data_IF_997286006940
#
_entry.id   IF_997286006940
#
_cell.length_a   1.000
_cell.length_b   1.000
_cell.length_c   1.000
_cell.angle_alpha   90.00
_cell.angle_beta   90.00
_cell.angle_gamma   90.00
#
_symmetry.space_group_name_H-M   'P 1'
#
loop_
_entity.id
_entity.type
_entity.pdbx_description
1 polymer ?
#
# COMPACT_ATOMS: atom_id res chain seq x y z
N UNK A 1 34.71 -5.27 -7.92
CA UNK A 1 34.65 -4.12 -7.66
C UNK A 1 34.14 -3.00 -8.73
N UNK A 2 32.44 -2.93 -8.08
CA UNK A 2 31.70 -2.31 -8.89
C UNK A 2 30.29 -2.19 -7.52
N UNK A 3 30.81 -1.44 -6.83
CA UNK A 3 29.90 -0.14 -5.49
C UNK A 3 30.59 0.84 -5.23
N UNK A 4 30.49 1.95 -6.27
CA UNK A 4 30.68 3.65 -6.28
C UNK A 4 30.75 4.04 -6.73
N UNK A 5 29.83 4.68 -7.64
CA UNK A 5 29.20 5.20 -8.91
C UNK A 5 28.18 5.73 -8.77
N UNK A 6 27.12 5.82 -7.99
CA UNK A 6 26.06 7.16 -7.41
C UNK A 6 25.70 8.27 -6.63
N UNK A 7 27.11 7.95 -6.33
CA UNK A 7 27.26 9.51 -5.77
C UNK A 7 28.13 10.38 -6.58
N UNK A 8 27.68 11.22 -7.26
CA UNK A 8 27.86 12.15 -7.81
C UNK A 8 27.20 12.70 -9.05
N UNK A 9 26.03 12.58 -8.67
CA UNK A 9 24.98 13.65 -10.01
C UNK A 9 24.60 15.11 -9.48
N UNK A 10 25.75 15.77 -8.58
CA UNK A 10 25.36 16.94 -8.32
C UNK A 10 25.80 17.92 -9.32
N UNK A 11 24.80 18.32 -10.20
CA UNK A 11 25.61 19.04 -11.06
C UNK A 11 24.50 19.26 -12.23
N UNK A 12 23.86 20.43 -12.84
CA UNK A 12 22.53 20.95 -13.53
C UNK A 12 21.21 19.89 -12.98
N UNK A 13 20.49 20.45 -11.77
CA UNK A 13 19.10 20.58 -11.75
C UNK A 13 18.81 21.90 -11.63
N UNK A 14 18.14 22.61 -12.69
CA UNK A 14 17.10 23.59 -12.54
C UNK A 14 15.99 23.00 -11.68
N UNK A 15 15.97 23.04 -10.40
CA UNK A 15 15.23 22.65 -9.85
C UNK A 15 13.52 22.70 -9.69
N UNK A 16 12.67 21.58 -9.92
CA UNK A 16 11.58 21.32 -10.41
C UNK A 16 10.61 22.08 -10.24
N UNK A 17 10.86 22.85 -9.03
CA UNK A 17 10.35 23.93 -8.11
C UNK A 17 10.26 25.15 -9.00
N UNK A 18 11.51 25.64 -9.86
CA UNK A 18 11.57 26.88 -10.76
C UNK A 18 10.76 27.08 -11.75
N UNK A 19 9.98 26.31 -12.10
CA UNK A 19 8.63 25.72 -12.90
C UNK A 19 7.68 26.62 -12.16
N UNK A 20 7.27 26.82 -10.95
CA UNK A 20 6.52 27.36 -10.40
C UNK A 20 6.86 28.97 -10.37
N UNK A 21 5.80 30.00 -11.00
CA UNK A 21 6.31 31.24 -10.90
C UNK A 21 5.86 32.02 -10.05
N UNK A 22 4.22 31.50 -9.45
CA UNK A 22 3.77 31.97 -8.41
C UNK A 22 2.61 31.43 -7.77
N UNK A 23 2.34 31.61 -6.15
CA UNK A 23 0.96 31.18 -5.89
C UNK A 23 -0.09 32.00 -6.30
N UNK A 24 -1.24 31.69 -6.37
CA UNK A 24 -2.60 32.27 -6.83
C UNK A 24 -3.56 32.15 -6.27
N UNK A 25 -4.38 32.82 -5.43
CA UNK A 25 -5.61 32.51 -5.11
C UNK A 25 -6.59 32.52 -5.74
N UNK A 26 -7.97 31.74 -5.57
CA UNK A 26 -9.04 31.63 -6.15
C UNK A 26 -9.84 32.01 -4.91
N UNK A 27 -11.60 32.98 -5.04
CA UNK A 27 -12.26 33.10 -4.20
C UNK A 27 -13.15 32.10 -4.21
N UNK A 28 -13.30 31.38 -2.98
CA UNK A 28 -14.91 30.92 -3.19
C UNK A 28 -15.60 31.40 -2.76
N UNK A 29 -17.40 31.71 -3.13
CA UNK A 29 -17.70 32.44 -2.65
C UNK A 29 -19.43 32.41 -1.98
N UNK A 30 -19.93 32.42 -1.18
CA UNK A 30 -21.39 31.91 -0.65
C UNK A 30 -22.32 32.49 -2.10
N UNK A 31 -22.71 31.50 -2.11
CA UNK A 31 -24.13 31.90 -3.51
C UNK A 31 -24.92 32.61 -2.61
N UNK A 32 -25.53 32.44 -1.45
CA UNK A 32 -26.19 32.77 -0.87
C UNK A 32 -26.02 34.22 -0.39
N UNK A 33 -24.92 34.94 0.07
CA UNK A 33 -24.76 36.54 0.48
C UNK A 33 -23.65 36.79 -0.66
N UNK A 34 -22.93 36.44 -1.59
CA UNK A 34 -22.29 36.65 -2.66
C UNK A 34 -20.83 37.12 -1.80
N UNK A 35 -20.81 36.74 -0.81
CA UNK A 35 -19.16 37.40 -0.03
C UNK A 35 -18.23 36.07 -0.05
N UNK A 36 -17.23 36.72 -0.33
CA UNK A 36 -16.09 35.72 -0.09
C UNK A 36 -16.12 34.61 0.92
N UNK A 37 -16.09 33.60 1.28
CA UNK A 37 -16.01 32.69 2.45
C UNK A 37 -14.71 32.07 2.84
N UNK A 38 -13.66 31.85 1.88
CA UNK A 38 -12.51 30.97 1.66
C UNK A 38 -11.68 31.36 0.35
N UNK A 39 -10.33 30.89 0.69
CA UNK A 39 -9.43 31.17 -0.96
C UNK A 39 -8.79 29.81 -1.31
N UNK A 40 -9.20 29.37 -2.40
CA UNK A 40 -8.19 27.93 -2.62
C UNK A 40 -7.16 28.45 -3.10
N UNK A 41 -5.67 28.06 -2.76
CA UNK A 41 -4.13 28.27 -3.30
C UNK A 41 -4.12 27.40 -4.06
N UNK A 42 -3.72 27.83 -5.69
CA UNK A 42 -2.58 27.16 -6.74
C UNK A 42 -1.90 27.72 -7.25
N UNK A 43 -0.97 26.79 -7.65
CA UNK A 43 0.03 27.15 -8.50
C UNK A 43 0.30 27.58 -9.98
N UNK A 44 0.74 28.93 -10.49
CA UNK A 44 1.27 28.99 -11.96
C UNK A 44 2.30 28.51 -12.00
N UNK A 45 2.34 28.40 -13.34
CA UNK A 45 3.80 27.10 -13.87
C UNK A 45 4.19 28.21 -14.89
N UNK A 46 5.59 28.35 -14.89
CA UNK A 46 5.79 29.10 -16.24
C UNK A 46 5.29 28.70 -17.95
N UNK A 47 5.00 29.88 -18.77
CA UNK A 47 4.25 29.79 -19.98
C UNK A 47 4.69 29.02 -20.76
N UNK A 48 6.17 28.79 -20.26
CA UNK A 48 6.80 27.62 -21.68
C UNK A 48 6.84 26.28 -21.39
N UNK A 49 6.00 25.83 -20.10
CA UNK A 49 5.11 24.69 -19.75
C UNK A 49 3.59 24.54 -20.64
N UNK A 50 3.67 23.61 -21.77
CA UNK A 50 2.44 23.66 -22.14
C UNK A 50 1.25 22.88 -21.79
N UNK A 51 1.41 22.07 -20.28
CA UNK A 51 0.70 21.38 -20.04
C UNK A 51 1.05 21.14 -18.30
N UNK A 52 0.03 21.82 -17.91
CA UNK A 52 0.13 21.68 -16.04
C UNK A 52 -0.07 20.38 -15.45
N UNK A 53 -1.20 19.04 -16.21
CA UNK A 53 -1.45 17.95 -16.11
C UNK A 53 -0.17 17.32 -15.91
N UNK A 54 0.02 17.59 -17.18
CA UNK A 54 1.54 16.64 -17.30
C UNK A 54 2.94 16.64 -16.11
N UNK A 55 2.79 18.56 -15.67
CA UNK A 55 3.77 18.50 -14.63
C UNK A 55 3.34 17.72 -13.35
N UNK A 56 1.95 17.98 -12.90
CA UNK A 56 1.59 16.98 -11.43
C UNK A 56 1.43 16.16 -11.89
N UNK A 57 1.16 15.53 -13.14
CA UNK A 57 1.42 14.00 -12.81
C UNK A 57 2.92 13.40 -13.05
N UNK A 58 4.01 14.36 -13.21
CA UNK A 58 5.20 13.87 -13.27
C UNK A 58 6.16 13.52 -12.11
N UNK A 59 5.44 14.49 -10.79
CA UNK A 59 6.41 15.38 -9.40
C UNK A 59 6.12 13.95 -8.83
N UNK A 60 6.17 13.39 -7.87
CA UNK A 60 6.73 12.15 -6.53
C UNK A 60 5.59 13.14 -5.16
N UNK A 61 5.51 11.77 -5.03
CA UNK A 61 4.37 12.45 -3.02
C UNK A 61 4.81 13.75 -2.33
N UNK A 62 6.19 12.75 -2.65
CA UNK A 62 7.00 13.94 -1.48
C UNK A 62 7.28 15.45 -2.22
N UNK A 63 6.99 15.37 -3.52
CA UNK A 63 7.55 16.87 -4.23
C UNK A 63 5.94 17.56 -3.82
N UNK A 64 5.27 17.13 -4.19
CA UNK A 64 3.75 17.61 -4.28
C UNK A 64 3.40 18.28 -2.28
N UNK A 65 3.80 17.09 -1.34
CA UNK A 65 4.06 18.04 -0.10
C UNK A 65 4.86 19.16 0.20
N UNK A 66 5.86 19.07 -0.57
CA UNK A 66 6.75 20.25 -0.25
C UNK A 66 6.25 21.48 -0.98
N UNK A 67 5.81 21.44 -2.28
CA UNK A 67 4.55 22.14 -2.86
C UNK A 67 3.40 22.53 -1.61
N UNK A 68 2.66 22.02 -1.20
CA UNK A 68 1.57 21.74 0.22
C UNK A 68 1.72 22.76 1.22
N UNK A 69 3.36 22.16 1.89
CA UNK A 69 3.99 23.00 2.43
C UNK A 69 4.38 24.67 2.96
N UNK A 70 4.73 24.77 1.73
CA UNK A 70 5.22 26.41 1.06
C UNK A 70 3.67 26.79 1.39
N UNK A 71 2.39 26.59 0.32
CA UNK A 71 1.57 27.24 0.33
C UNK A 71 0.73 27.17 1.55
N UNK A 72 1.13 26.29 2.43
CA UNK A 72 0.49 26.08 3.59
C UNK A 72 1.34 27.36 4.58
N UNK A 73 2.50 28.10 4.65
CA UNK A 73 3.09 28.67 5.54
C UNK A 73 3.07 30.05 4.88
N UNK A 74 3.00 29.79 3.27
CA UNK A 74 2.68 31.60 2.86
C UNK A 74 1.18 31.95 2.89
N UNK A 75 0.38 31.37 2.60
CA UNK A 75 -1.13 31.63 3.31
C UNK A 75 -1.16 31.69 4.82
N UNK A 76 -0.28 30.94 6.14
CA UNK A 76 -0.29 30.99 7.47
C UNK A 76 0.27 32.19 7.20
N UNK A 77 1.15 33.05 7.26
CA UNK A 77 1.83 34.17 6.45
C UNK A 77 1.18 35.27 6.37
N UNK A 78 0.81 35.09 5.40
CA UNK A 78 -0.67 35.78 5.03
C UNK A 78 -1.85 36.30 5.66
N UNK A 79 -1.99 34.85 6.30
CA UNK A 79 -3.40 35.21 7.51
C UNK A 79 -2.41 36.15 8.81
N UNK A 80 -1.89 36.36 9.11
CA UNK A 80 -1.07 37.25 10.18
C UNK A 80 -1.27 38.43 9.84
N UNK A 81 -0.98 38.57 8.45
CA UNK A 81 -0.87 40.06 8.19
C UNK A 81 -2.06 40.67 7.63
N UNK A 82 -2.96 39.66 7.35
CA UNK A 82 -4.16 40.65 6.58
C UNK A 82 -5.65 40.08 7.53
N UNK A 83 -5.71 39.27 8.79
CA UNK A 83 -6.44 38.89 9.35
C UNK A 83 -6.87 37.65 9.10
N UNK A 84 -7.55 36.89 9.83
CA UNK A 84 -7.89 35.42 10.03
C UNK A 84 -9.19 34.93 8.73
N UNK A 85 -8.79 33.85 7.66
CA UNK A 85 -9.16 33.83 6.71
C UNK A 85 -8.74 32.10 6.70
N UNK A 86 -9.84 31.78 5.69
CA UNK A 86 -10.08 30.12 5.08
C UNK A 86 -8.88 29.97 3.82
N UNK A 87 -8.14 29.14 4.06
CA UNK A 87 -7.50 28.59 2.80
C UNK A 87 -7.60 26.84 2.54
N UNK A 88 -7.72 26.88 1.25
CA UNK A 88 -8.16 25.31 0.46
C UNK A 88 -7.00 24.74 0.01
N UNK A 89 -6.58 23.93 0.12
CA UNK A 89 -5.32 23.18 0.04
C UNK A 89 -5.43 21.60 -1.11
N UNK A 90 -4.92 21.90 -2.16
CA UNK A 90 -5.14 20.53 -3.48
C UNK A 90 -3.55 19.54 -2.88
N UNK A 91 -4.78 18.58 -2.26
CA UNK A 91 -3.81 17.21 -2.01
C UNK A 91 -4.07 15.88 -2.59
N UNK A 92 -2.99 15.52 -3.60
CA UNK A 92 -3.47 14.71 -4.42
C UNK A 92 -3.23 13.07 -3.36
N UNK A 93 -4.41 12.07 -4.28
CA UNK A 93 -4.86 10.81 -4.28
C UNK A 93 -3.67 10.26 -3.56
N UNK A 94 -2.39 10.08 -4.19
CA UNK A 94 -1.28 9.44 -3.75
C UNK A 94 -0.55 10.07 -3.06
N UNK A 95 -0.52 11.08 -2.56
CA UNK A 95 0.14 12.03 -1.23
C UNK A 95 -0.66 11.49 -0.03
N UNK A 96 -2.11 11.52 -0.76
CA UNK A 96 -3.07 10.88 1.26
C UNK A 96 -2.61 9.03 1.17
N UNK A 97 -2.70 8.55 0.20
CA UNK A 97 -2.09 7.04 -0.28
C UNK A 97 -0.63 7.16 0.57
N UNK A 98 0.38 7.53 0.84
CA UNK A 98 1.37 7.03 1.21
C UNK A 98 1.61 7.68 2.73
N UNK A 99 2.15 6.91 3.78
CA UNK A 99 2.01 6.98 4.88
C UNK A 99 2.56 8.05 5.45
N UNK A 100 4.52 7.93 5.00
CA UNK A 100 5.04 8.76 5.10
C UNK A 100 4.19 10.26 5.28
N UNK A 101 3.93 10.46 3.54
CA UNK A 101 3.10 11.83 3.45
C UNK A 101 2.33 12.19 4.70
N UNK A 102 1.12 11.16 4.69
CA UNK A 102 0.46 11.68 5.93
C UNK A 102 1.13 11.99 7.46
N UNK A 103 1.75 11.28 7.85
CA UNK A 103 2.83 11.25 8.61
C UNK A 103 3.60 12.85 8.71
N UNK A 104 4.33 13.33 7.96
CA UNK A 104 4.57 14.66 7.89
C UNK A 104 3.31 15.48 7.71
N UNK A 105 2.48 15.68 7.49
CA UNK A 105 1.56 16.52 7.00
C UNK A 105 0.54 16.83 8.41
N UNK A 106 0.73 15.43 9.41
CA UNK A 106 0.65 15.37 11.20
C UNK A 106 1.02 16.56 11.74
N UNK A 107 2.21 16.57 11.20
CA UNK A 107 3.38 17.73 12.26
C UNK A 107 3.07 19.05 12.06
N UNK A 108 2.09 19.44 11.11
CA UNK A 108 1.76 20.62 11.23
C UNK A 108 0.40 21.04 12.17
N UNK A 109 0.98 22.48 12.81
CA UNK A 109 -0.23 22.82 13.87
C UNK A 109 -0.78 23.91 13.08
N UNK A 110 -2.35 23.49 12.91
CA UNK A 110 -3.37 24.45 12.26
C UNK A 110 -4.68 24.52 13.13
N UNK A 111 -5.41 25.60 13.04
CA UNK A 111 -6.19 26.32 13.68
C UNK A 111 -7.63 25.94 13.32
N UNK A 112 -7.76 25.06 11.94
CA UNK A 112 -9.26 25.18 11.72
C UNK A 112 -9.18 26.60 10.41
N UNK A 113 -8.34 27.34 10.50
CA UNK A 113 -8.10 27.95 8.96
C UNK A 113 -7.87 27.18 7.83
N UNK A 114 -8.06 26.20 7.37
CA UNK A 114 -7.06 25.50 6.52
C UNK A 114 -7.97 24.40 6.10
N UNK A 115 -8.59 23.57 5.02
CA UNK A 115 -8.99 22.82 3.77
C UNK A 115 -8.12 21.90 3.27
N UNK A 116 -8.20 20.57 3.20
CA UNK A 116 -7.45 19.32 2.43
C UNK A 116 -8.79 19.31 1.23
N UNK A 117 -8.31 20.03 -0.28
CA UNK A 117 -8.96 19.24 -1.03
C UNK A 117 -8.75 18.39 -1.33
N UNK A 118 -8.80 16.87 -1.77
CA UNK A 118 -8.52 15.69 -2.92
C UNK A 118 -8.52 16.06 -4.04
N UNK A 119 -7.38 16.71 -4.93
CA UNK A 119 -7.29 16.93 -6.36
C UNK A 119 -7.78 16.60 -7.29
N UNK A 120 -7.64 14.66 -7.30
CA UNK A 120 -7.79 13.89 -8.73
C UNK A 120 -8.26 12.60 -8.22
N UNK A 121 -9.99 12.80 -7.18
CA UNK A 121 -10.71 11.41 -7.11
C UNK A 121 -10.88 10.33 -8.13
N UNK A 122 -10.58 10.87 -9.45
CA UNK A 122 -10.88 9.83 -10.20
C UNK A 122 -9.67 8.59 -10.20
N UNK A 123 -8.78 9.04 -9.85
CA UNK A 123 -7.51 7.68 -9.59
C UNK A 123 -7.91 7.31 -8.38
N UNK A 124 -8.90 7.36 -7.58
CA UNK A 124 -8.88 6.20 -6.34
C UNK A 124 -9.55 5.13 -7.03
N UNK A 125 -10.27 5.16 -8.04
CA UNK A 125 -10.33 3.35 -9.32
C UNK A 125 -9.07 2.67 -9.21
N UNK A 126 -7.94 3.45 -9.47
CA UNK A 126 -6.74 3.20 -10.30
C UNK A 126 -5.71 2.62 -8.88
N UNK A 127 -5.79 2.73 -7.90
CA UNK A 127 -5.23 2.03 -6.42
C UNK A 127 -5.58 0.49 -6.50
N UNK A 128 -3.97 0.39 -6.35
CA UNK A 128 -4.08 -1.47 -5.43
C UNK A 128 -4.74 -1.37 -4.45
N UNK A 129 -4.96 -2.47 -3.56
CA UNK A 129 -5.69 -3.17 -2.75
C UNK A 129 -4.92 -2.58 -1.48
N UNK A 130 -3.64 -2.18 -1.48
CA UNK A 130 -2.25 -1.56 -0.16
C UNK A 130 -2.91 0.02 -0.30
N UNK A 131 -2.51 0.30 -1.73
CA UNK A 131 -2.58 2.14 -1.72
C UNK A 131 -4.12 2.59 -1.29
N UNK A 132 -5.31 1.62 -1.42
CA UNK A 132 -6.64 1.70 -1.47
C UNK A 132 -6.72 1.65 0.12
N UNK A 133 -6.40 0.67 0.89
CA UNK A 133 -6.25 1.26 2.25
C UNK A 133 -5.54 1.84 3.24
N UNK A 134 -4.85 2.38 2.35
CA UNK A 134 -3.58 3.52 3.04
C UNK A 134 -4.02 4.77 2.30
N UNK A 135 -4.90 5.11 1.45
CA UNK A 135 -5.51 6.06 1.15
C UNK A 135 -6.80 6.54 2.19
N UNK A 136 -7.76 5.59 2.38
CA UNK A 136 -9.01 5.34 3.06
C UNK A 136 -8.58 5.80 4.83
N UNK A 137 -7.04 5.11 5.08
CA UNK A 137 -6.34 5.04 6.57
C UNK A 137 -6.06 6.65 6.49
N UNK A 138 -5.29 7.12 5.46
CA UNK A 138 -4.73 8.64 5.46
C UNK A 138 -6.20 9.82 5.53
N UNK A 139 -7.11 9.76 5.37
CA UNK A 139 -8.35 10.49 5.00
C UNK A 139 -9.12 10.50 6.52
N UNK A 140 -9.07 9.06 7.11
CA UNK A 140 -9.40 9.10 8.55
C UNK A 140 -8.67 9.81 9.85
N UNK A 141 -7.27 10.03 9.35
CA UNK A 141 -6.37 10.25 10.39
C UNK A 141 -6.46 11.86 9.77
N UNK A 142 -6.50 12.52 8.93
CA UNK A 142 -6.57 13.72 8.45
C UNK A 142 -7.85 14.25 9.25
N UNK A 143 -9.08 13.82 8.74
CA UNK A 143 -10.12 13.93 9.71
C UNK A 143 -10.32 13.84 11.11
N UNK A 144 -9.73 12.88 11.79
CA UNK A 144 -9.19 12.71 13.34
C UNK A 144 -8.11 13.68 14.05
N UNK A 145 -7.24 14.65 12.93
CA UNK A 145 -6.50 15.52 13.52
C UNK A 145 -6.99 16.90 13.17
N UNK A 146 -8.51 16.79 12.63
CA UNK A 146 -9.30 18.02 12.89
C UNK A 146 -9.58 18.55 11.32
N UNK A 147 -8.90 18.23 10.11
CA UNK A 147 -8.58 18.68 9.00
C UNK A 147 -10.23 18.73 7.76
N UNK A 148 -10.70 19.93 7.88
CA UNK A 148 -11.72 19.55 6.92
C UNK A 148 -11.35 19.17 5.77
N UNK A 149 -12.17 18.47 5.16
CA UNK A 149 -11.85 17.14 3.71
C UNK A 149 -12.53 17.82 2.39
N UNK A 150 -12.20 17.89 1.50
CA UNK A 150 -13.14 18.04 0.44
C UNK A 150 -12.61 17.27 -0.69
N UNK A 151 -13.94 16.87 -1.73
CA UNK A 151 -13.13 15.98 -3.16
C UNK A 151 -13.59 17.52 -3.75
N UNK A 152 -12.59 17.23 -4.46
CA UNK A 152 -12.06 18.28 -6.37
C UNK A 152 -12.97 17.53 -7.55
N UNK A 153 -13.30 18.31 -7.90
CA UNK A 153 -13.62 17.88 -9.49
C UNK A 153 -14.49 16.62 -9.56
N UNK A 154 -15.56 16.56 -8.74
CA UNK A 154 -16.33 15.32 -8.74
C UNK A 154 -17.57 15.51 -10.77
N UNK A 155 -17.40 14.53 -10.99
CA UNK A 155 -18.20 14.37 -11.48
C UNK A 155 -18.92 13.18 -11.48
N UNK A 156 -20.35 12.74 -12.37
CA UNK A 156 -21.38 12.04 -12.04
C UNK A 156 -21.35 10.09 -11.94
N UNK A 157 -20.08 10.10 -12.44
CA UNK A 157 -19.52 8.60 -12.54
C UNK A 157 -18.37 8.32 -11.78
N UNK A 158 -17.96 9.54 -10.91
CA UNK A 158 -17.36 9.36 -9.49
C UNK A 158 -18.10 8.84 -8.63
N UNK A 159 -19.57 9.01 -8.37
CA UNK A 159 -20.62 8.70 -6.82
C UNK A 159 -20.21 7.09 -6.48
N UNK A 160 -20.22 6.22 -7.70
CA UNK A 160 -20.10 4.87 -6.98
C UNK A 160 -18.65 4.80 -6.89
N UNK A 161 -18.06 5.13 -6.67
CA UNK A 161 -16.22 5.04 -6.40
C UNK A 161 -16.34 5.73 -5.18
N UNK A 162 -16.89 7.01 -5.07
CA UNK A 162 -17.32 7.69 -3.52
C UNK A 162 -18.11 6.91 -2.79
N UNK A 163 -19.21 6.64 -2.94
CA UNK A 163 -19.59 4.80 -2.03
C UNK A 163 -18.85 4.37 -1.25
N UNK A 164 -18.21 4.11 -2.31
CA UNK A 164 -17.14 2.61 -1.94
C UNK A 164 -15.91 3.08 -0.97
N UNK A 165 -16.09 4.65 -0.88
CA UNK A 165 -14.96 5.12 0.22
C UNK A 165 -15.12 4.55 1.92
N UNK A 166 -16.45 4.98 2.17
CA UNK A 166 -17.34 4.65 3.30
C UNK A 166 -17.50 6.18 4.05
N UNK A 167 -16.82 6.85 3.55
CA UNK A 167 -16.45 8.37 4.40
C UNK A 167 -17.41 9.14 4.12
N UNK A 168 -17.84 10.28 4.72
CA UNK A 168 -18.65 11.85 4.39
C UNK A 168 -17.34 12.65 4.48
N UNK A 169 -17.47 13.44 3.83
CA UNK A 169 -16.72 14.77 3.39
C UNK A 169 -17.33 15.87 3.89
N UNK A 170 -16.53 16.92 4.36
CA UNK A 170 -17.26 18.30 4.73
C UNK A 170 -17.86 18.96 3.76
N UNK A 171 -17.48 18.74 2.05
CA UNK A 171 -18.04 19.09 0.92
C UNK A 171 -17.66 18.21 -0.04
N UNK A 172 -18.08 18.69 -1.53
CA UNK A 172 -18.10 18.33 -2.61
C UNK A 172 -18.03 19.19 -3.75
N UNK A 173 -16.84 19.43 -4.33
CA UNK A 173 -16.55 20.19 -5.23
C UNK A 173 -17.02 19.79 -6.14
N UNK A 174 -18.20 20.22 -7.49
CA UNK A 174 -18.29 19.73 -8.71
C UNK A 174 -17.22 20.05 -10.25
N UNK A 175 -17.42 19.28 -10.79
CA UNK A 175 -16.38 19.62 -12.19
C UNK A 175 -16.91 21.10 -12.88
N UNK A 176 -16.05 21.47 -13.46
CA UNK A 176 -16.17 22.91 -14.27
C UNK A 176 -17.27 22.40 -15.24
N UNK A 177 -17.05 20.96 -16.09
CA UNK A 177 -18.06 20.89 -17.08
C UNK A 177 -19.74 20.54 -16.93
N UNK A 178 -19.88 20.14 -15.50
CA UNK A 178 -20.89 19.80 -15.47
C UNK A 178 -21.96 21.02 -14.71
N UNK A 179 -21.30 22.50 -14.42
CA UNK A 179 -21.75 23.71 -14.86
C UNK A 179 -23.54 24.11 -15.77
N UNK A 180 -24.63 24.01 -15.34
CA UNK A 180 -25.95 23.71 -16.42
C UNK A 180 -25.60 25.08 -17.30
N UNK A 181 -26.16 24.88 -19.08
CA UNK A 181 -26.25 26.17 -20.16
C UNK A 181 -27.84 26.02 -20.76
N UNK A 182 -28.55 25.20 -20.18
CA UNK A 182 -29.57 24.64 -20.48
C UNK A 182 -30.43 24.53 -19.44
N UNK A 183 -31.94 24.75 -19.67
CA UNK A 183 -32.76 23.92 -18.76
C UNK A 183 -32.69 22.94 -18.60
N UNK A 184 -32.60 22.23 -19.42
CA UNK A 184 -32.52 20.42 -19.37
C UNK A 184 -31.77 20.04 -17.93
N UNK A 185 -30.19 20.72 -18.61
CA UNK A 185 -28.96 20.69 -17.74
C UNK A 185 -29.32 21.17 -16.64
N UNK A 186 -29.81 22.36 -15.83
CA UNK A 186 -30.09 22.79 -15.15
C UNK A 186 -30.44 21.28 -14.03
N UNK A 187 -31.76 20.78 -14.64
CA UNK A 187 -33.11 20.09 -14.13
C UNK A 187 -31.94 19.02 -13.96
N UNK A 188 -30.89 18.05 -14.75
CA UNK A 188 -30.02 17.39 -14.19
C UNK A 188 -29.14 17.44 -13.14
N UNK A 189 -28.56 18.71 -13.45
CA UNK A 189 -27.88 19.08 -12.53
C UNK A 189 -27.94 19.57 -11.18
N UNK A 190 -29.59 20.04 -10.72
CA UNK A 190 -30.18 19.71 -9.43
C UNK A 190 -30.49 18.64 -8.85
N UNK A 191 -30.82 17.45 -9.94
CA UNK A 191 -31.10 16.13 -9.33
C UNK A 191 -29.47 15.83 -8.36
N UNK A 192 -28.52 15.61 -9.37
CA UNK A 192 -27.12 15.17 -9.13
C UNK A 192 -26.40 16.61 -7.60
N UNK A 193 -26.94 17.12 -7.88
CA UNK A 193 -26.49 18.39 -6.47
C UNK A 193 -26.80 18.11 -5.10
N UNK A 194 -28.60 17.53 -5.56
CA UNK A 194 -28.95 16.68 -4.46
C UNK A 194 -29.13 14.96 -3.74
N UNK A 195 -28.11 14.59 -4.69
CA UNK A 195 -27.70 13.03 -4.53
C UNK A 195 -26.30 13.45 -3.59
N UNK A 196 -25.44 14.58 -4.22
CA UNK A 196 -24.52 14.53 -3.72
C UNK A 196 -24.12 14.66 -1.89
N UNK A 197 -25.50 15.62 -1.77
CA UNK A 197 -25.52 15.70 -0.21
C UNK A 197 -25.55 14.28 0.77
N UNK A 198 -26.08 13.43 0.21
CA UNK A 198 -25.62 12.11 1.20
C UNK A 198 -24.33 11.81 1.46
N UNK A 199 -23.31 12.85 0.32
CA UNK A 199 -21.73 11.95 0.60
C UNK A 199 -21.04 13.43 1.34
N UNK A 200 -21.61 14.45 1.54
CA UNK A 200 -21.19 15.94 1.48
C UNK A 200 -21.81 17.19 2.30
N UNK A 201 -21.77 18.03 3.31
CA UNK A 201 -22.20 18.64 4.15
C UNK A 201 -22.37 19.68 3.48
N UNK A 202 -21.71 20.42 2.37
CA UNK A 202 -21.40 21.48 1.73
C UNK A 202 -20.75 21.22 0.31
N UNK A 203 -22.03 22.00 -0.76
CA UNK A 203 -21.38 21.74 -2.42
C UNK A 203 -21.18 22.66 -2.76
N UNK A 204 -19.95 22.68 -3.66
CA UNK A 204 -19.40 23.80 -4.41
C UNK A 204 -19.52 23.73 -5.83
N UNK A 205 -20.06 24.50 -6.64
CA UNK A 205 -20.77 24.82 -8.11
C UNK A 205 -19.31 25.51 -8.75
N UNK A 206 -18.36 24.74 -9.32
CA UNK A 206 -17.35 24.99 -9.96
C UNK A 206 -17.75 25.51 -11.69
N UNK A 207 -16.92 26.30 -12.42
CA UNK A 207 -16.78 26.44 -13.45
C UNK A 207 -18.48 28.29 -13.65
N UNK A 208 -18.17 28.83 -12.90
CA UNK A 208 -19.22 30.34 -12.68
C UNK A 208 -18.27 31.24 -13.16
N UNK A 209 -18.68 31.81 -14.60
CA UNK A 209 -17.96 32.38 -15.02
C UNK A 209 -18.63 33.99 -15.99
N UNK A 210 -20.09 33.65 -15.51
CA UNK A 210 -21.15 34.46 -15.62
C UNK A 210 -22.32 34.61 -14.58
N UNK A 211 -23.02 36.10 -14.49
CA UNK A 211 -23.97 36.49 -13.54
C UNK A 211 -24.92 35.34 -13.86
N UNK A 212 -25.46 35.10 -15.06
CA UNK A 212 -26.52 33.81 -15.28
C UNK A 212 -26.21 32.65 -14.76
N UNK A 213 -24.60 32.23 -14.62
CA UNK A 213 -24.60 31.02 -14.38
C UNK A 213 -24.40 30.97 -12.92
N UNK A 214 -23.76 31.42 -12.27
CA UNK A 214 -24.37 32.36 -10.82
C UNK A 214 -25.80 32.04 -11.04
N UNK A 215 -26.57 32.74 -11.17
CA UNK A 215 -28.04 32.35 -10.72
C UNK A 215 -28.23 31.03 -10.97
N UNK A 216 -28.10 30.26 -11.64
CA UNK A 216 -28.26 28.87 -12.06
C UNK A 216 -27.69 28.41 -11.41
N UNK A 217 -26.47 28.50 -10.84
CA UNK A 217 -25.69 27.44 -9.59
C UNK A 217 -27.03 28.07 -7.87
N UNK A 218 -26.99 28.96 -7.99
CA UNK A 218 -28.11 29.42 -7.10
C UNK A 218 -29.13 28.38 -6.83
N UNK A 219 -30.05 28.18 -8.05
CA UNK A 219 -30.89 27.41 -8.11
C UNK A 219 -30.68 25.92 -7.93
N UNK A 220 -29.28 25.55 -8.58
CA UNK A 220 -29.12 24.39 -8.14
C UNK A 220 -29.76 23.75 -6.83
N UNK A 221 -29.55 24.12 -6.16
CA UNK A 221 -29.00 24.24 -4.29
C UNK A 221 -27.48 23.85 -3.93
N UNK A 222 -26.91 24.57 -4.79
CA UNK A 222 -25.40 24.57 -4.33
C UNK A 222 -25.23 25.66 -3.30
N UNK A 223 -24.39 25.33 -2.05
CA UNK A 223 -24.06 26.57 -1.19
C UNK A 223 -22.82 27.35 -1.65
N UNK A 224 -21.65 27.09 -2.51
CA UNK A 224 -20.38 27.67 -2.96
C UNK A 224 -20.22 27.66 -4.17
N UNK A 225 -19.90 29.02 -4.65
CA UNK A 225 -19.62 29.03 -6.00
C UNK A 225 -18.37 29.31 -6.29
N UNK A 226 -17.32 28.75 -7.41
CA UNK A 226 -16.21 29.24 -7.81
C UNK A 226 -15.83 29.46 -9.24
N UNK A 227 -15.20 30.52 -10.08
CA UNK A 227 -15.10 30.45 -11.31
C UNK A 227 -14.62 31.76 -11.58
N UNK A 228 -14.66 31.91 -12.56
CA UNK A 228 -13.65 33.47 -13.56
C UNK A 228 -14.14 34.33 -13.05
N UNK A 229 -16.52 34.50 -12.96
CA UNK A 229 -16.85 35.34 -11.81
C UNK A 229 -15.98 35.99 -11.54
N UNK A 230 -15.13 35.57 -10.34
CA UNK A 230 -14.82 36.37 -9.47
C UNK A 230 -13.39 36.64 -9.78
N UNK A 231 -12.77 37.51 -9.88
CA UNK A 231 -11.43 37.52 -9.71
C UNK A 231 -10.41 37.02 -8.58
N UNK A 232 -9.13 36.53 -9.48
CA UNK A 232 -8.28 35.77 -8.42
C UNK A 232 -6.98 37.19 -8.07
N UNK A 233 -6.78 36.52 -6.90
CA UNK A 233 -5.43 37.49 -6.60
C UNK A 233 -3.78 36.75 -6.37
N UNK A 234 -2.78 37.71 -6.44
CA UNK A 234 -1.78 37.00 -6.47
C UNK A 234 -0.84 36.52 -5.05
N UNK A 235 -0.40 35.94 -4.67
CA UNK A 235 0.20 35.42 -3.47
C UNK A 235 1.46 34.82 -3.52
N UNK A 236 2.74 35.24 -2.61
CA UNK A 236 3.96 35.28 -2.61
C UNK A 236 4.71 33.90 -2.77
N UNK A 237 5.60 33.57 -4.09
CA UNK A 237 6.32 32.43 -3.91
C UNK A 237 7.94 32.30 -2.95
N UNK A 238 7.90 31.47 -2.29
CA UNK A 238 9.39 31.01 -1.59
C UNK A 238 9.72 29.68 -2.47
N UNK A 239 10.49 29.52 -3.51
CA UNK A 239 10.87 28.43 -4.59
C UNK A 239 12.09 28.04 -3.70
N UNK A 240 12.88 28.54 -3.15
CA UNK A 240 13.74 28.29 -1.92
C UNK A 240 13.26 27.96 -0.78
N UNK A 241 11.97 27.89 -0.39
CA UNK A 241 11.36 27.55 0.69
C UNK A 241 10.71 25.98 -0.09
N UNK A 242 10.39 25.97 -1.03
CA UNK A 242 9.83 24.79 -1.40
C UNK A 242 11.07 23.70 -1.39
N UNK A 243 11.66 23.85 -1.88
CA UNK A 243 13.23 23.09 -2.22
C UNK A 243 13.32 22.56 -0.68
N UNK A 244 13.45 23.62 0.53
CA UNK A 244 13.83 23.21 1.17
C UNK A 244 12.91 22.28 2.10
N UNK A 245 11.60 22.30 1.65
CA UNK A 245 10.91 21.63 2.18
C UNK A 245 10.90 19.87 1.21
N UNK A 246 11.14 20.03 0.18
CA UNK A 246 11.76 18.67 -0.62
C UNK A 246 12.74 18.00 0.25
N UNK A 247 14.00 18.45 0.56
CA UNK A 247 15.06 18.14 0.76
C UNK A 247 14.76 17.62 1.97
N UNK A 248 14.23 18.59 2.84
CA UNK A 248 13.60 17.65 4.54
C UNK A 248 13.13 16.61 4.55
N UNK A 249 12.28 16.43 3.63
CA UNK A 249 10.95 15.30 3.11
C UNK A 249 12.18 14.19 2.61
N UNK A 250 12.95 14.48 2.01
CA UNK A 250 13.91 12.87 0.83
C UNK A 250 14.73 12.72 2.36
N UNK A 251 15.51 13.46 3.05
CA UNK A 251 15.92 13.16 3.87
C UNK A 251 15.29 12.31 4.87
N UNK A 252 14.16 12.55 5.57
CA UNK A 252 13.85 11.85 6.15
C UNK A 252 12.99 10.60 5.70
N UNK A 253 12.85 10.70 4.80
CA UNK A 253 11.86 9.18 3.95
C UNK A 253 13.47 8.47 3.20
N UNK A 254 14.42 9.26 3.23
CA UNK A 254 15.85 8.19 3.35
C UNK A 254 16.36 7.26 4.56
N UNK A 255 16.01 8.40 5.89
CA UNK A 255 15.66 7.73 7.28
C UNK A 255 15.47 6.66 7.38
N UNK A 256 13.87 6.88 7.23
CA UNK A 256 13.09 5.84 7.48
C UNK A 256 12.88 4.79 6.84
N UNK A 257 13.06 4.86 5.66
CA UNK A 257 13.78 3.57 4.77
C UNK A 257 14.95 2.79 4.99
N UNK A 258 15.97 3.56 5.42
CA UNK A 258 17.21 2.88 5.77
C UNK A 258 17.07 2.16 7.12
N UNK A 259 16.32 2.36 8.21
CA UNK A 259 15.74 1.92 9.35
C UNK A 259 14.56 1.17 9.25
N UNK A 260 13.77 0.99 7.87
CA UNK A 260 13.16 0.03 7.35
C UNK A 260 12.95 -1.40 8.04
N UNK A 261 12.17 -2.15 7.89
CA UNK A 261 11.86 -3.56 8.36
C UNK A 261 12.10 -4.12 6.58
N UNK A 262 13.32 -5.19 6.51
CA UNK A 262 13.48 -5.61 5.02
C UNK A 262 12.70 -6.68 5.04
N UNK A 263 11.72 -6.84 4.11
CA UNK A 263 11.15 -8.24 4.23
C UNK A 263 11.62 -9.19 2.48
N UNK A 264 11.06 -10.01 2.58
CA UNK A 264 11.45 -11.10 1.37
C UNK A 264 10.33 -12.09 1.29
N UNK A 265 9.35 -11.94 0.24
CA UNK A 265 8.18 -12.88 -0.25
C UNK A 265 8.27 -13.33 -1.82
N UNK A 266 9.06 -14.50 -1.49
CA UNK A 266 8.96 -15.10 -2.91
C UNK A 266 8.05 -15.83 -3.55
N UNK A 267 6.73 -14.95 -3.72
CA UNK A 267 5.68 -15.44 -4.00
C UNK A 267 4.94 -15.16 -5.16
N UNK A 268 4.14 -15.71 -6.14
CA UNK A 268 3.88 -14.79 -7.36
C UNK A 268 2.44 -14.55 -7.66
N UNK A 269 1.56 -15.11 -5.75
CA UNK A 269 -0.10 -14.66 -5.78
C UNK A 269 0.10 -13.56 -5.30
N UNK A 270 0.23 -12.28 -5.93
CA UNK A 270 0.14 -10.74 -5.63
C UNK A 270 -0.79 -10.61 -4.46
N UNK A 271 -2.17 -11.39 -4.60
CA UNK A 271 -2.85 -10.80 -3.39
C UNK A 271 -2.57 -11.69 -2.41
N UNK A 272 -1.87 -12.57 -1.83
CA UNK A 272 -1.44 -13.40 -0.64
C UNK A 272 -0.07 -12.45 -0.29
N UNK A 273 0.42 -11.67 -1.07
CA UNK A 273 1.69 -10.65 -1.11
C UNK A 273 1.11 -9.41 -0.21
N UNK A 274 -0.02 -8.96 -1.01
CA UNK A 274 -0.88 -7.83 -0.61
C UNK A 274 -1.18 -8.10 0.75
N UNK A 275 -2.10 -8.94 1.29
CA UNK A 275 -2.37 -9.63 1.90
C UNK A 275 -1.89 -9.91 3.33
N UNK A 276 -0.45 -10.38 3.10
CA UNK A 276 0.59 -10.06 3.60
C UNK A 276 1.08 -8.51 4.91
N UNK A 277 1.21 -8.12 3.34
CA UNK A 277 2.04 -6.43 3.87
C UNK A 277 0.98 -5.83 4.68
N UNK A 278 -0.11 -5.91 4.37
CA UNK A 278 -1.27 -5.15 5.27
C UNK A 278 -1.62 -5.96 6.30
N UNK A 279 -1.34 -6.81 6.90
CA UNK A 279 -1.50 -7.33 8.40
C UNK A 279 -0.82 -6.67 9.02
N UNK A 280 1.03 -6.73 8.29
CA UNK A 280 2.45 -6.67 8.81
C UNK A 280 2.66 -5.13 8.80
N UNK A 281 1.90 -3.99 8.19
CA UNK A 281 1.65 -2.69 8.47
C UNK A 281 0.81 -2.32 9.15
N UNK A 282 -0.12 -2.80 9.46
CA UNK A 282 -1.62 -2.83 10.36
C UNK A 282 -0.49 -3.29 12.15
N UNK A 283 0.00 -4.03 11.97
CA UNK A 283 0.76 -4.69 13.02
C UNK A 283 1.75 -3.49 13.87
N UNK A 284 2.67 -3.06 12.74
CA UNK A 284 3.25 -2.14 13.16
C UNK A 284 2.77 -0.68 13.59
N UNK A 285 1.50 -0.45 13.23
CA UNK A 285 1.13 0.71 12.90
C UNK A 285 0.39 0.66 14.90
N UNK A 286 0.03 -0.31 14.78
CA UNK A 286 -0.14 -0.49 16.04
C UNK A 286 0.08 0.12 17.52
N UNK A 287 1.49 -0.69 17.02
CA UNK A 287 2.76 -0.51 18.19
C UNK A 287 3.17 0.67 17.86
N UNK A 288 2.55 2.01 17.13
CA UNK A 288 3.38 2.98 17.23
C UNK A 288 5.09 2.65 16.08
N UNK A 289 5.32 2.00 15.57
CA UNK A 289 6.23 1.77 14.84
C UNK A 289 6.30 2.14 13.32
N UNK A 290 6.84 3.21 13.08
CA UNK A 290 6.57 3.93 11.87
C UNK A 290 7.82 3.81 10.68
N UNK A 291 8.29 2.39 10.48
CA UNK A 291 9.24 1.97 9.93
C UNK A 291 8.39 1.34 8.53
N UNK A 292 8.75 2.01 7.55
CA UNK A 292 8.81 0.84 6.12
C UNK A 292 8.93 -0.09 6.12
N UNK A 293 7.74 -1.06 5.78
CA UNK A 293 8.54 -2.44 5.08
C UNK A 293 8.84 -1.86 3.86
N UNK A 294 10.27 -2.52 3.62
CA UNK A 294 10.65 -2.66 2.21
C UNK A 294 10.84 -3.81 1.66
N UNK A 295 10.78 -4.36 0.43
CA UNK A 295 10.70 -5.24 -0.10
C UNK A 295 12.12 -5.66 -0.68
N UNK A 296 12.97 -6.57 -0.42
CA UNK A 296 13.93 -7.24 -1.14
C UNK A 296 14.27 -8.83 -1.50
N UNK A 297 15.64 -8.49 -2.12
CA UNK A 297 15.28 -10.31 -2.22
C UNK A 297 15.87 -10.88 -0.40
N UNK A 298 15.72 -12.08 -0.31
CA UNK A 298 16.00 -12.68 0.55
C UNK A 298 17.35 -12.95 1.18
N UNK A 299 18.27 -12.51 0.45
CA UNK A 299 20.22 -12.19 1.28
C UNK A 299 19.89 -10.98 1.41
N UNK A 300 19.64 -10.36 1.96
CA UNK A 300 18.99 -8.32 2.49
C UNK A 300 17.64 -8.37 3.16
N UNK A 301 17.20 -9.08 3.60
CA UNK A 301 15.78 -9.39 4.10
C UNK A 301 15.77 -9.37 5.69
N UNK A 302 15.57 -8.97 6.56
CA UNK A 302 15.01 -9.12 7.90
C UNK A 302 14.45 -10.60 8.46
N UNK A 303 12.64 -10.39 7.68
CA UNK A 303 12.37 -11.41 7.60
C UNK A 303 11.71 -12.23 6.32
N UNK A 304 12.07 -13.02 6.33
CA UNK A 304 11.43 -14.01 5.47
C UNK A 304 10.17 -14.98 5.36
N UNK A 305 9.58 -15.23 4.23
CA UNK A 305 8.40 -15.59 3.89
C UNK A 305 8.92 -16.90 2.96
N UNK A 306 8.77 -17.97 3.13
CA UNK A 306 9.21 -18.55 2.16
C UNK A 306 8.13 -19.86 2.17
N UNK A 307 7.70 -20.55 0.87
CA UNK A 307 7.09 -21.69 0.85
C UNK A 307 7.68 -22.56 1.12
N UNK A 308 6.66 -24.01 2.01
CA UNK A 308 7.67 -25.44 2.43
C UNK A 308 6.29 -26.31 2.42
N UNK A 309 7.02 -27.24 2.46
CA UNK A 309 6.33 -28.59 2.04
C UNK A 309 6.73 -29.61 2.96
N UNK A 310 6.21 -30.56 3.27
CA UNK A 310 6.82 -32.06 3.57
C UNK A 310 7.52 -32.60 3.13
N UNK A 311 8.77 -32.79 4.01
CA UNK A 311 9.97 -33.90 3.30
C UNK A 311 11.17 -32.88 2.66
N UNK A 312 10.73 -31.65 2.11
CA UNK A 312 11.68 -30.22 1.68
C UNK A 312 12.68 -29.51 3.08
N UNK A 313 13.34 -29.78 3.12
CA UNK A 313 14.81 -29.14 4.15
C UNK A 313 14.26 -27.69 3.71
N UNK A 314 13.39 -27.02 4.53
CA UNK A 314 13.37 -25.46 4.17
C UNK A 314 15.01 -24.58 4.32
N UNK A 315 15.69 -25.15 5.02
CA UNK A 315 16.76 -24.96 5.35
C UNK A 315 18.25 -26.21 5.64
N UNK A 316 18.68 -25.77 5.17
CA UNK A 316 19.96 -26.92 5.49
C UNK A 316 20.42 -27.04 7.24
N UNK A 317 19.18 -28.01 7.41
CA UNK A 317 19.59 -27.91 9.19
C UNK A 317 20.41 -28.52 9.39
N UNK A 318 21.41 -29.57 8.72
CA UNK A 318 22.61 -30.23 9.06
C UNK A 318 23.61 -29.19 8.72
N UNK A 319 23.61 -28.43 7.85
CA UNK A 319 24.40 -26.93 8.01
C UNK A 319 24.55 -25.91 8.96
N UNK A 320 23.51 -26.13 9.65
CA UNK A 320 23.13 -24.88 10.51
C UNK A 320 23.42 -25.70 11.89
N UNK A 321 23.93 -27.26 12.27
CA UNK A 321 24.37 -28.18 13.20
C UNK A 321 26.07 -27.58 12.93
N UNK A 322 26.27 -26.92 11.89
CA UNK A 322 27.96 -28.05 12.00
C UNK A 322 29.04 -26.70 11.23
N UNK A 323 28.31 -25.20 11.00
CA UNK A 323 28.79 -24.43 9.98
C UNK A 323 28.40 -23.46 10.78
N UNK A 324 29.16 -22.42 11.62
CA UNK A 324 29.03 -21.72 12.94
C UNK A 324 28.70 -20.13 11.92
N UNK A 325 29.33 -20.22 10.76
CA UNK A 325 29.19 -18.67 10.23
C UNK A 325 27.75 -18.77 9.46
N UNK A 326 27.34 -20.21 8.65
CA UNK A 326 25.67 -20.27 8.66
C UNK A 326 24.75 -20.00 9.31
N UNK A 327 25.28 -20.19 10.58
CA UNK A 327 24.42 -20.34 12.28
C UNK A 327 24.06 -19.10 12.38
N UNK A 328 25.04 -18.25 12.16
CA UNK A 328 25.41 -16.55 12.47
C UNK A 328 24.69 -16.39 12.22
N UNK A 329 24.29 -15.99 10.16
CA UNK A 329 23.53 -15.78 9.52
C UNK A 329 21.88 -16.00 9.64
N UNK A 330 21.58 -17.31 9.35
CA UNK A 330 20.52 -18.17 9.74
C UNK A 330 20.00 -17.17 11.18
N UNK A 331 20.44 -17.01 12.12
CA UNK A 331 20.03 -16.14 13.42
C UNK A 331 19.45 -15.07 13.03
N UNK A 332 20.25 -14.25 12.51
CA UNK A 332 19.86 -12.48 12.30
C UNK A 332 19.06 -12.54 11.56
N UNK A 333 18.00 -13.16 11.20
CA UNK A 333 16.92 -13.46 10.20
C UNK A 333 15.76 -14.08 10.60
N UNK A 334 14.43 -13.91 10.70
CA UNK A 334 13.52 -14.49 10.94
C UNK A 334 12.96 -15.09 9.78
N UNK A 335 12.60 -16.18 9.46
CA UNK A 335 12.10 -16.80 8.45
C UNK A 335 10.99 -17.32 8.76
N UNK A 336 10.17 -17.47 8.04
CA UNK A 336 8.98 -17.88 8.26
C UNK A 336 8.85 -18.71 6.99
N UNK A 337 7.82 -20.17 7.30
CA UNK A 337 7.38 -21.12 6.52
C UNK A 337 6.10 -20.91 6.46
N UNK A 338 5.65 -20.92 4.73
CA UNK A 338 4.19 -21.20 4.54
C UNK A 338 3.78 -22.38 3.96
N UNK A 339 2.95 -22.94 4.63
CA UNK A 339 2.54 -24.46 4.39
C UNK A 339 1.28 -24.18 3.43
N UNK A 340 0.62 -24.67 1.93
CA UNK A 340 -0.14 -24.49 2.02
C UNK A 340 -1.81 -25.21 2.68
N UNK A 341 -1.50 -25.84 3.12
CA UNK A 341 -2.13 -26.61 4.07
C UNK A 341 -1.93 -27.20 5.92
N UNK A 342 -2.75 -27.54 6.64
CA UNK A 342 -2.55 -27.54 8.37
C UNK A 342 -1.50 -29.30 8.18
N UNK A 343 -1.98 -30.16 7.00
CA UNK A 343 -1.43 -31.43 7.12
C UNK A 343 0.14 -31.74 6.51
N UNK A 344 0.01 -30.46 5.71
CA UNK A 344 1.55 -30.36 5.37
C UNK A 344 2.84 -29.65 6.47
N UNK A 345 2.32 -29.29 7.85
CA UNK A 345 2.87 -28.85 8.93
C UNK A 345 3.58 -29.65 9.20
N UNK A 346 5.52 -29.97 8.95
CA UNK A 346 5.99 -30.68 9.79
C UNK A 346 6.26 -30.16 11.51
N UNK A 347 5.55 -30.46 12.20
CA UNK A 347 5.07 -30.99 13.53
C UNK A 347 6.76 -30.62 14.08
N UNK A 348 7.39 -31.69 13.58
CA UNK A 348 8.95 -32.27 13.93
C UNK A 348 10.35 -32.21 13.38
N UNK A 349 10.00 -31.40 12.46
CA UNK A 349 11.20 -30.60 12.43
C UNK A 349 11.63 -29.06 13.27
N UNK A 350 12.41 -29.51 14.28
CA UNK A 350 12.75 -28.37 15.05
C UNK A 350 14.45 -27.71 14.61
N UNK A 351 14.30 -27.28 13.48
CA UNK A 351 15.52 -26.14 12.82
C UNK A 351 15.30 -24.77 13.93
N UNK A 352 16.42 -24.24 14.26
CA UNK A 352 16.30 -23.26 15.34
C UNK A 352 16.25 -22.14 14.16
N UNK A 353 16.79 -22.50 12.63
CA UNK A 353 16.91 -20.95 12.36
C UNK A 353 15.09 -20.73 11.65
N UNK A 354 14.53 -21.57 11.79
CA UNK A 354 13.05 -21.27 11.55
C UNK A 354 12.34 -20.43 12.77
N UNK A 355 11.56 -19.50 12.87
CA UNK A 355 11.19 -18.57 13.33
C UNK A 355 9.92 -18.53 13.79
N UNK A 356 9.44 -18.95 12.43
CA UNK A 356 7.11 -19.74 12.66
C UNK A 356 7.07 -20.05 11.68
N UNK A 357 5.83 -20.62 11.62
CA UNK A 357 5.00 -21.67 10.57
C UNK A 357 3.72 -20.79 10.55
N UNK A 358 3.23 -20.38 9.28
CA UNK A 358 1.84 -20.52 8.86
C UNK A 358 1.20 -20.99 8.14
N UNK A 359 0.22 -21.48 7.89
CA UNK A 359 -0.98 -22.03 6.77
C UNK A 359 -1.67 -21.05 6.31
N UNK A 360 -1.87 -21.40 4.94
CA UNK A 360 -2.85 -20.41 3.95
C UNK A 360 -4.27 -20.94 4.43
N UNK A 361 -4.45 -21.68 5.06
CA UNK A 361 -5.95 -22.05 5.95
C UNK A 361 -5.60 -21.51 7.04
N UNK A 362 -4.94 -20.72 7.81
CA UNK A 362 -5.35 -19.72 8.92
C UNK A 362 -6.59 -18.80 8.60
N UNK A 363 -7.04 -18.61 9.26
CA UNK A 363 -7.51 -17.43 9.73
C UNK A 363 -6.62 -16.02 9.79
N UNK A 364 -7.54 -14.81 9.29
CA UNK A 364 -6.95 -13.44 9.04
C UNK A 364 -6.45 -13.59 10.84
N UNK A 365 -7.22 -13.88 12.21
CA UNK A 365 -6.81 -13.85 13.05
C UNK A 365 -5.48 -14.31 13.54
N UNK A 366 -5.51 -15.60 13.30
CA UNK A 366 -4.49 -16.70 13.46
C UNK A 366 -3.49 -16.21 12.84
N UNK A 367 -3.18 -15.61 11.36
CA UNK A 367 -2.32 -15.15 11.22
C UNK A 367 -1.69 -13.86 11.24
N UNK A 368 -2.56 -12.61 11.79
CA UNK A 368 -2.00 -11.50 12.41
C UNK A 368 -1.52 -12.00 14.23
N UNK A 369 -2.06 -12.90 14.78
CA UNK A 369 -1.36 -13.16 15.70
C UNK A 369 0.09 -13.67 16.18
N UNK A 370 0.18 -14.36 15.15
CA UNK A 370 1.15 -15.35 14.69
C UNK A 370 2.28 -14.28 13.61
N UNK A 371 2.20 -13.48 13.63
CA UNK A 371 2.97 -12.43 12.78
C UNK A 371 2.94 -11.50 13.32
N UNK A 372 1.93 -10.98 14.75
CA UNK A 372 2.42 -9.78 15.46
C UNK A 372 3.17 -10.31 16.51
N UNK A 373 3.54 -11.57 17.13
CA UNK A 373 4.20 -12.23 17.81
C UNK A 373 5.77 -12.85 17.07
N UNK A 374 5.99 -12.36 16.26
CA UNK A 374 6.80 -12.48 15.34
C UNK A 374 7.69 -11.34 15.28
N UNK A 375 6.94 -10.51 14.54
CA UNK A 375 7.22 -8.86 14.46
C UNK A 375 7.54 -8.26 15.87
N UNK A 376 7.12 -8.43 16.55
CA UNK A 376 7.25 -7.71 18.62
C UNK A 376 7.73 -8.49 19.37
N UNK A 377 7.45 -9.72 19.73
CA UNK A 377 7.78 -10.76 20.59
C UNK A 377 9.16 -11.14 20.08
N UNK A 378 10.11 -10.77 19.54
CA UNK A 378 11.39 -10.66 19.74
C UNK A 378 12.58 -10.14 20.74
N UNK A 379 11.65 -9.09 21.86
CA UNK A 379 12.44 -9.06 23.28
C UNK A 379 12.54 -9.11 24.00
N UNK A 380 11.29 -10.06 24.31
CA UNK A 380 11.44 -11.34 25.50
C UNK A 380 11.04 -12.94 25.20
N UNK A 381 11.54 -13.54 24.65
CA UNK A 381 10.76 -14.94 25.15
C UNK A 381 10.83 -15.81 24.14
N UNK A 382 11.56 -16.63 24.46
CA UNK A 382 12.15 -18.83 24.20
C UNK A 382 10.67 -18.95 23.25
N UNK A 383 10.91 -18.97 21.73
CA UNK A 383 10.14 -19.75 20.77
C UNK A 383 9.58 -20.56 22.11
N UNK A 384 7.96 -20.55 21.97
CA UNK A 384 6.78 -21.52 22.73
C UNK A 384 6.73 -22.63 22.18
N UNK A 385 7.04 -23.72 22.78
CA UNK A 385 7.30 -24.88 22.36
C UNK A 385 5.83 -25.91 22.38
N UNK A 386 4.87 -25.32 22.24
CA UNK A 386 3.75 -25.47 22.24
C UNK A 386 2.34 -25.18 21.16
N UNK A 387 2.60 -26.32 20.02
CA UNK A 387 1.66 -26.31 19.47
C UNK A 387 2.06 -27.84 19.17
N UNK A 388 0.97 -28.18 19.76
CA UNK A 388 0.11 -29.50 19.82
C UNK A 388 0.08 -31.00 19.45
N UNK A 389 0.98 -31.98 20.39
CA UNK A 389 0.76 -33.27 20.37
C UNK A 389 -0.80 -33.35 19.71
N UNK A 390 -0.74 -34.58 18.67
CA UNK A 390 -1.94 -35.26 17.80
C UNK A 390 -1.44 -36.07 16.86
N UNK A 391 -0.86 -37.43 17.50
CA UNK A 391 -1.07 -38.30 16.93
C UNK A 391 -2.25 -38.78 15.77
N UNK A 392 -2.16 -38.92 14.72
CA UNK A 392 -1.84 -40.74 13.55
C UNK A 392 -1.60 -40.66 12.80
N UNK A 393 -0.64 -41.90 12.44
CA UNK A 393 -1.03 -42.32 10.79
C UNK A 393 0.97 -42.16 10.18
N UNK A 394 1.73 -42.57 10.84
CA UNK A 394 2.87 -43.04 9.97
C UNK A 394 3.83 -43.46 11.39
N UNK A 395 4.27 -44.55 11.21
CA UNK A 395 5.46 -44.95 12.58
C UNK A 395 6.39 -43.97 12.70
N UNK A 396 6.90 -43.48 13.57
CA UNK A 396 8.66 -42.85 14.05
C UNK A 396 9.86 -42.49 12.98
N UNK A 397 10.02 -43.85 12.05
CA UNK A 397 11.20 -44.64 11.80
C UNK A 397 10.90 -43.91 10.50
N UNK A 398 9.72 -43.54 9.90
CA UNK A 398 10.09 -43.51 8.14
C UNK A 398 10.35 -41.69 8.00
N UNK A 399 9.69 -40.72 8.84
CA UNK A 399 9.93 -39.48 8.40
C UNK A 399 11.44 -38.48 8.83
N UNK A 400 12.36 -39.47 9.18
CA UNK A 400 13.76 -38.82 9.02
C UNK A 400 14.69 -39.39 8.02
N UNK A 401 13.91 -40.00 7.20
CA UNK A 401 14.84 -40.47 6.02
C UNK A 401 14.55 -40.12 4.57
N UNK A 402 16.05 -39.60 4.04
CA UNK A 402 16.40 -39.10 2.74
C UNK A 402 15.62 -40.31 1.80
N UNK A 403 14.84 -39.65 0.67
CA UNK A 403 14.78 -40.78 -0.29
C UNK A 403 16.08 -41.40 -0.85
N UNK A 404 15.79 -42.61 -0.67
CA UNK A 404 16.68 -43.77 -2.09
C UNK A 404 16.45 -43.58 -3.26
N UNK A 405 17.48 -43.66 -4.24
CA UNK A 405 17.24 -43.82 -5.62
C UNK A 405 16.20 -44.65 -6.08
N UNK A 406 15.50 -45.38 -5.51
CA UNK A 406 14.69 -46.51 -5.91
C UNK A 406 13.17 -45.53 -5.66
N UNK A 407 13.16 -45.12 -4.53
CA UNK A 407 12.21 -44.42 -4.13
C UNK A 407 11.77 -42.92 -4.71
N UNK A 408 12.99 -42.47 -5.15
CA UNK A 408 12.73 -40.92 -6.21
C UNK A 408 12.18 -41.73 -7.35
N UNK A 409 13.23 -42.69 -7.70
CA UNK A 409 12.96 -43.25 -9.22
C UNK A 409 11.20 -43.47 -8.97
N UNK A 410 10.34 -44.17 -8.63
CA UNK A 410 9.43 -44.55 -8.62
C UNK A 410 8.24 -43.65 -8.56
N UNK A 411 8.16 -42.61 -7.57
CA UNK A 411 7.50 -41.55 -7.21
C UNK A 411 7.61 -40.33 -7.97
N UNK A 412 8.57 -40.67 -9.21
CA UNK A 412 9.16 -39.53 -10.24
C UNK A 412 8.63 -40.01 -11.25
N UNK A 413 8.53 -41.48 -11.72
CA UNK A 413 7.84 -41.84 -12.69
C UNK A 413 6.21 -42.21 -12.19
N UNK A 414 5.85 -42.15 -11.42
CA UNK A 414 4.68 -42.25 -10.83
C UNK A 414 3.96 -41.10 -10.87
N UNK A 415 4.13 -39.80 -10.29
CA UNK A 415 3.75 -38.61 -10.80
C UNK A 415 4.28 -37.74 -12.97
N UNK A 416 4.93 -38.67 -13.26
CA UNK A 416 4.54 -38.71 -14.92
C UNK A 416 3.67 -39.42 -15.47
N UNK A 417 3.09 -39.84 -14.51
CA UNK A 417 1.76 -41.18 -15.53
C UNK A 417 2.27 -42.84 -16.03
N UNK A 418 3.32 -42.88 -15.65
CA UNK A 418 3.74 -44.51 -15.55
C UNK A 418 3.25 -45.35 -14.74
N UNK A 419 2.55 -46.43 -15.53
CA UNK A 419 1.80 -47.43 -14.87
C UNK A 419 2.64 -48.65 -13.98
N UNK A 420 2.04 -48.84 -12.74
CA UNK A 420 3.36 -49.89 -11.96
C UNK A 420 3.99 -50.88 -12.46
N UNK A 421 3.50 -51.21 -13.57
CA UNK A 421 3.76 -52.68 -14.42
C UNK A 421 5.15 -52.09 -15.27
N UNK A 422 5.18 -50.85 -15.59
CA UNK A 422 6.06 -50.90 -16.70
C UNK A 422 7.12 -50.03 -15.76
N UNK A 423 7.04 -49.02 -14.77
CA UNK A 423 8.07 -48.97 -13.48
C UNK A 423 8.66 -50.38 -13.09
N UNK A 424 8.03 -51.51 -13.12
CA UNK A 424 8.37 -52.80 -12.06
C UNK A 424 8.97 -53.25 -13.32
N UNK A 425 8.72 -53.68 -13.99
CA UNK A 425 9.87 -53.97 -15.24
C UNK A 425 11.24 -53.56 -15.49
N UNK A 426 11.00 -51.83 -14.91
CA UNK A 426 12.09 -51.26 -15.60
C UNK A 426 13.24 -51.87 -14.50
N UNK A 427 12.92 -51.73 -13.21
CA UNK A 427 13.50 -51.99 -11.77
C UNK A 427 13.89 -53.06 -11.70
N UNK A 428 13.46 -54.13 -12.41
CA UNK A 428 13.45 -55.95 -12.17
C UNK A 428 13.40 -56.00 -11.15
N UNK A 429 11.50 -55.26 -10.64
CA UNK A 429 10.86 -55.36 -9.16
C UNK A 429 9.41 -56.01 -8.89
N UNK A 430 9.15 -56.38 -8.75
CA UNK A 430 7.07 -56.97 -8.76
C UNK A 430 6.99 -55.72 -8.26
N UNK A 431 5.21 -55.81 -8.96
CA UNK A 431 4.00 -54.31 -9.00
C UNK A 431 4.09 -53.97 -7.74
N UNK A 432 3.84 -55.21 -6.45
CA UNK A 432 4.01 -54.40 -5.31
C UNK A 432 4.72 -53.76 -4.49
N UNK A 433 6.11 -54.21 -5.19
CA UNK A 433 7.24 -53.23 -4.64
C UNK A 433 6.90 -52.22 -5.14
N UNK A 434 6.46 -51.42 -6.17
CA UNK A 434 6.44 -50.14 -7.01
C UNK A 434 5.92 -49.53 -6.05
N UNK A 435 4.44 -49.93 -5.55
CA UNK A 435 3.44 -49.51 -4.60
C UNK A 435 3.94 -49.19 -3.15
N UNK A 436 4.56 -50.37 -2.77
CA UNK A 436 5.93 -49.95 -1.57
C UNK A 436 6.64 -49.06 -1.29
N UNK A 437 7.34 -48.82 -2.53
CA UNK A 437 8.70 -47.44 -2.36
C UNK A 437 7.41 -46.59 -2.52
N UNK A 438 6.22 -46.36 -3.75
CA UNK A 438 5.08 -45.18 -3.77
C UNK A 438 5.18 -44.58 -2.16
N UNK A 439 4.36 -45.63 -1.51
CA UNK A 439 4.05 -45.31 -0.31
C UNK A 439 4.93 -45.22 0.80
N UNK A 440 6.45 -45.60 0.85
CA UNK A 440 7.46 -45.18 1.28
C UNK A 440 7.78 -43.67 1.20
N UNK A 441 8.08 -43.60 -0.19
CA UNK A 441 8.19 -42.29 -0.44
C UNK A 441 7.49 -41.11 -0.32
N UNK A 442 5.94 -41.20 -0.37
CA UNK A 442 4.40 -40.58 0.23
C UNK A 442 4.97 -40.39 1.82
N UNK A 443 5.16 -41.34 2.45
CA UNK A 443 5.09 -41.04 3.81
C UNK A 443 6.39 -40.33 4.62
N UNK A 444 7.48 -40.68 3.88
CA UNK A 444 8.69 -39.57 3.80
C UNK A 444 8.68 -38.37 3.30
N UNK A 445 7.96 -38.08 2.44
CA UNK A 445 7.61 -36.65 2.07
C UNK A 445 6.23 -36.38 2.50
N UNK A 446 5.85 -36.66 3.57
CA UNK A 446 4.28 -36.24 4.53
C UNK A 446 3.14 -36.65 3.52
N UNK A 447 3.46 -37.01 1.74
CA UNK A 447 2.03 -36.75 1.31
C UNK A 447 1.02 -37.52 1.09
N UNK A 448 -0.03 -37.23 1.57
CA UNK A 448 -1.57 -38.39 2.04
C UNK A 448 -2.35 -38.71 0.66
N UNK A 449 -2.27 -38.03 0.13
CA UNK A 449 -3.09 -38.73 -1.38
C UNK A 449 -2.20 -38.12 -2.58
N UNK A 450 -2.85 -38.09 -3.82
CA UNK A 450 -2.27 -38.47 -5.40
C UNK A 450 -2.44 -36.97 -5.90
N UNK A 451 -3.01 -36.25 -5.43
CA UNK A 451 -3.67 -34.47 -5.72
C UNK A 451 -2.08 -33.98 -5.44
N UNK A 452 -1.68 -34.11 -3.77
CA UNK A 452 -0.35 -34.08 -3.36
C UNK A 452 0.60 -34.14 -3.78
N UNK A 453 1.01 -35.44 -4.06
CA UNK A 453 2.17 -36.17 -5.43
C UNK A 453 1.77 -35.28 -6.26
N UNK A 454 1.07 -34.93 -7.35
CA UNK A 454 1.07 -34.01 -8.56
C UNK A 454 1.07 -32.73 -8.25
N UNK A 455 0.94 -32.18 -7.37
CA UNK A 455 1.10 -30.34 -7.14
C UNK A 455 2.75 -30.84 -6.51
N UNK A 456 3.38 -31.43 -5.50
CA UNK A 456 4.92 -31.71 -5.56
C UNK A 456 5.43 -31.84 -6.62
N UNK A 457 5.67 -32.41 -7.56
CA UNK A 457 6.17 -32.06 -8.95
C UNK A 457 5.98 -31.74 -10.23
N UNK A 458 4.64 -31.14 -10.47
CA UNK A 458 4.22 -29.89 -11.41
C UNK A 458 5.15 -28.85 -10.81
N UNK A 459 5.00 -28.44 -9.51
CA UNK A 459 5.75 -27.09 -9.13
C UNK A 459 7.41 -26.76 -9.14
N UNK A 460 7.88 -28.56 -9.23
CA UNK A 460 9.59 -28.50 -9.20
C UNK A 460 10.11 -28.59 -10.93
N UNK A 461 9.19 -28.70 -11.68
CA UNK A 461 9.13 -28.51 -13.47
C UNK A 461 9.22 -27.29 -13.31
N UNK A 462 8.86 -26.27 -12.78
CA UNK A 462 8.52 -24.68 -13.21
C UNK A 462 9.92 -23.87 -12.81
#
# INVERSE_FOLDING_TARGET
>A
MSIMMDVLTTKNNDSIYKKIIEFRIQPLVSLQTNEIVAWEILSRLSPELIDIEKFFNEITPAQSLAIFFSQFHAAKSRSLKTGPAQYWLNLPVAVIADEFSIEQLNTLAHDGGFVIEVQDPENIKNLDVLSRFNFIKGLRRLKKTGWPVYLDDVTPDLTADIDSIGLKFKGIKTCRTAMPDTKAELKAFIGWVSSLRSHGSVIVAEGIETEDMRELAVLSGADLGQGFLWPEKSMALSTTGIQRYAERLEEARNRRKVNGIRISIPDRNEVWVQGILLLLTEILHSEGMLQDIVLTNEANSDLIFRESWCGLPPINCDRYRHDPVYRQKATQRRMILVYPNKNQLDNRLHCPAISAYITLEDTVQELYASLRRLVIGGKNGRANRNIMDGSTGCSIICKNQKLNDKELYVITKVSEGMKYSDIAKILQIGPKMVSSYKRSAMCKLGLQNNVDLLSYFNWRAM
#
